data_IF_444376860820
#
_entry.id   IF_444376860820
#
_cell.length_a   1.000
_cell.length_b   1.000
_cell.length_c   1.000
_cell.angle_alpha   90.00
_cell.angle_beta   90.00
_cell.angle_gamma   90.00
#
_symmetry.space_group_name_H-M   'P 1'
#
loop_
_entity.id
_entity.type
_entity.pdbx_description
1 polymer ?
#
# COMPACT_ATOMS: atom_id res chain seq x y z
N UNK A 1 4.28 1.05 -0.64
CA UNK A 1 5.87 1.72 -0.82
C UNK A 1 6.43 0.62 -1.52
N UNK A 2 7.14 -0.35 -1.59
CA UNK A 2 7.30 -1.47 -1.84
C UNK A 2 7.19 -1.47 -3.67
N UNK A 3 5.86 -1.38 -4.27
CA UNK A 3 5.11 -1.31 -5.70
C UNK A 3 6.14 -0.08 -6.14
N UNK A 4 6.07 0.94 -5.15
CA UNK A 4 6.46 2.28 -6.30
C UNK A 4 8.08 2.04 -6.47
N UNK A 5 9.03 1.79 -5.18
CA UNK A 5 10.30 1.44 -5.31
C UNK A 5 10.94 0.48 -6.75
N UNK A 6 10.23 -0.68 -6.49
CA UNK A 6 10.05 -1.66 -7.42
C UNK A 6 9.84 -1.04 -9.00
N UNK A 7 9.42 0.12 -9.29
CA UNK A 7 8.97 0.58 -10.51
C UNK A 7 7.68 -0.28 -10.91
N UNK A 8 6.69 -1.29 -10.18
CA UNK A 8 5.77 -1.89 -9.86
C UNK A 8 6.09 -3.77 -10.42
N UNK A 9 7.35 -3.78 -10.00
CA UNK A 9 7.91 -5.39 -9.82
C UNK A 9 7.30 -5.86 -8.96
N UNK A 10 7.05 -5.19 -7.75
CA UNK A 10 6.36 -5.86 -6.54
C UNK A 10 4.86 -5.37 -6.35
N UNK A 11 3.72 -6.31 -6.25
CA UNK A 11 2.49 -5.53 -6.21
C UNK A 11 2.17 -5.78 -4.70
N UNK A 12 1.66 -4.67 -4.46
CA UNK A 12 0.74 -3.93 -2.84
C UNK A 12 -0.55 -4.80 -3.32
N UNK A 13 -0.93 -6.20 -2.56
CA UNK A 13 -2.11 -6.58 -2.66
C UNK A 13 -3.09 -6.54 -1.44
N UNK A 14 -4.43 -6.45 -1.46
CA UNK A 14 -5.77 -6.21 -1.06
C UNK A 14 -5.61 -7.39 0.20
N UNK A 15 -5.20 -7.30 1.03
CA UNK A 15 -6.10 -8.03 2.12
C UNK A 15 -6.99 -7.85 3.43
N UNK A 16 -7.46 -9.10 4.31
CA UNK A 16 -8.63 -8.82 4.84
C UNK A 16 -8.43 -10.07 6.57
N UNK A 17 -8.35 -9.35 6.92
CA UNK A 17 -9.01 -10.18 8.35
C UNK A 17 -9.95 -10.65 8.59
N UNK A 18 -10.53 -11.96 8.56
CA UNK A 18 -11.88 -12.36 8.62
C UNK A 18 -11.74 -12.65 10.58
N UNK A 19 -13.58 -12.39 10.83
CA UNK A 19 -13.95 -12.73 12.44
C UNK A 19 -14.54 -14.07 12.08
N UNK A 20 -14.46 -15.18 13.68
CA UNK A 20 -15.03 -16.03 13.45
C UNK A 20 -15.61 -15.90 14.87
N UNK A 21 -16.92 -16.94 15.52
CA UNK A 21 -17.58 -16.45 16.82
C UNK A 21 -17.35 -16.97 17.54
N UNK A 22 -16.27 -17.89 17.32
CA UNK A 22 -15.86 -19.62 18.18
C UNK A 22 -14.83 -19.29 19.07
N UNK A 23 -13.69 -18.48 18.34
CA UNK A 23 -12.50 -18.39 19.01
C UNK A 23 -11.81 -16.90 19.00
N UNK A 24 -11.56 -16.25 19.87
CA UNK A 24 -10.65 -15.15 19.59
C UNK A 24 -9.51 -15.08 18.73
N UNK A 25 -8.66 -14.30 18.16
CA UNK A 25 -7.77 -14.07 17.28
C UNK A 25 -7.02 -13.20 17.19
N UNK A 26 -5.69 -12.86 18.16
CA UNK A 26 -4.38 -11.98 17.84
C UNK A 26 -3.62 -11.72 17.10
N UNK A 27 -3.61 -11.04 16.40
CA UNK A 27 -2.27 -10.90 15.37
C UNK A 27 -1.64 -9.46 15.53
N UNK A 28 -0.21 -9.84 15.26
CA UNK A 28 0.64 -8.40 15.60
C UNK A 28 1.44 -7.98 14.30
N UNK A 29 0.93 -6.94 13.32
CA UNK A 29 1.38 -6.38 12.09
C UNK A 29 2.60 -5.51 12.66
N UNK A 30 3.83 -5.55 11.84
CA UNK A 30 4.94 -4.84 11.75
C UNK A 30 5.49 -4.39 10.94
N UNK A 31 5.18 -2.85 10.74
CA UNK A 31 5.06 -1.87 9.08
C UNK A 31 6.46 -1.42 9.34
N UNK A 32 7.51 -1.33 8.11
CA UNK A 32 8.41 -0.65 7.62
C UNK A 32 8.45 0.25 6.98
N UNK A 33 8.34 1.43 7.18
CA UNK A 33 7.69 3.05 6.62
C UNK A 33 9.14 3.72 6.74
N UNK A 34 9.51 4.68 5.29
CA UNK A 34 10.68 5.45 5.28
C UNK A 34 10.36 7.21 6.75
N UNK A 35 11.01 8.06 6.71
CA UNK A 35 10.91 8.94 6.87
C UNK A 35 9.61 9.25 6.39
N UNK A 36 8.86 10.71 7.22
CA UNK A 36 7.58 11.54 6.51
C UNK A 36 8.62 12.20 5.23
N UNK A 37 9.81 12.81 5.71
CA UNK A 37 10.52 13.74 4.87
C UNK A 37 11.26 13.09 3.47
N UNK A 38 10.98 11.67 3.76
CA UNK A 38 11.96 10.93 2.53
C UNK A 38 11.32 10.60 1.08
N UNK A 39 12.11 11.10 0.09
CA UNK A 39 11.72 10.98 -1.21
C UNK A 39 11.41 9.77 -1.90
N UNK A 40 10.38 8.95 -1.99
CA UNK A 40 10.21 7.88 -2.68
C UNK A 40 9.45 7.80 -3.59
N UNK A 41 10.13 6.88 -4.47
CA UNK A 41 10.10 7.18 -6.28
C UNK A 41 10.93 5.51 -6.86
N UNK A 42 10.31 5.49 -8.00
CA UNK A 42 11.05 4.39 -8.71
C UNK A 42 12.70 4.55 -8.40
N UNK A 43 13.41 2.95 -8.13
CA UNK A 43 14.93 2.94 -7.83
C UNK A 43 15.17 3.27 -9.28
N UNK A 44 16.17 3.84 -9.72
CA UNK A 44 16.87 4.27 -10.79
C UNK A 44 17.22 3.32 -11.73
N UNK A 45 17.97 2.05 -10.94
CA UNK A 45 18.85 1.04 -11.92
C UNK A 45 17.25 0.20 -12.01
N UNK A 46 16.33 0.56 -11.67
CA UNK A 46 14.98 -0.58 -12.52
C UNK A 46 14.16 0.40 -13.64
N UNK A 47 14.64 1.32 -13.86
CA UNK A 47 14.38 2.40 -15.06
C UNK A 47 15.19 1.94 -15.97
N UNK A 48 14.64 2.04 -17.62
CA UNK A 48 15.31 1.74 -18.91
C UNK A 48 14.49 1.76 -20.01
N UNK A 49 14.83 1.94 -21.30
CA UNK A 49 14.24 1.99 -22.53
C UNK A 49 13.10 0.78 -22.25
N UNK A 50 12.97 -0.54 -21.97
CA UNK A 50 11.99 -1.21 -21.82
C UNK A 50 11.40 -1.07 -20.74
N UNK A 51 11.50 -0.80 -19.54
CA UNK A 51 10.92 -0.16 -18.33
C UNK A 51 10.75 1.13 -17.41
N UNK A 52 10.05 1.43 -18.64
CA UNK A 52 9.57 3.70 -18.09
C UNK A 52 9.30 3.28 -16.73
N UNK A 53 9.41 4.63 -15.71
CA UNK A 53 9.29 5.04 -15.10
C UNK A 53 7.35 4.72 -14.97
N UNK A 54 6.97 4.15 -14.10
CA UNK A 54 5.65 4.09 -14.15
C UNK A 54 5.07 5.19 -12.80
N UNK A 55 5.63 5.35 -11.82
CA UNK A 55 5.19 5.86 -10.65
C UNK A 55 6.46 7.69 -10.77
N UNK A 56 5.58 8.47 -10.33
CA UNK A 56 6.58 9.73 -9.69
C UNK A 56 7.14 9.87 -8.39
N UNK A 57 7.93 10.56 -8.44
CA UNK A 57 8.69 10.87 -7.13
C UNK A 57 7.37 11.46 -6.13
N UNK A 58 7.97 11.51 -5.09
CA UNK A 58 6.76 12.01 -3.87
C UNK A 58 7.79 12.27 -2.72
N UNK A 59 6.96 13.06 -1.47
CA UNK A 59 7.56 12.98 -0.41
C UNK A 59 6.46 12.34 0.33
N UNK A 60 7.14 11.23 1.15
CA UNK A 60 6.02 10.05 1.60
C UNK A 60 4.97 10.41 2.48
N UNK A 61 5.62 11.54 3.16
CA UNK A 61 3.99 12.37 3.97
C UNK A 61 2.85 12.55 2.97
N UNK A 62 3.26 13.35 1.76
CA UNK A 62 2.36 14.15 1.18
C UNK A 62 1.63 12.72 0.57
N UNK A 63 2.31 11.38 0.18
CA UNK A 63 2.13 10.09 -0.56
C UNK A 63 0.41 9.83 0.56
N UNK A 64 0.96 10.11 2.02
CA UNK A 64 0.54 8.99 2.78
C UNK A 64 -1.26 9.86 3.15
N UNK A 65 -0.86 11.32 3.35
CA UNK A 65 -2.20 12.53 3.20
C UNK A 65 -2.96 12.01 2.01
N UNK A 66 -2.66 12.25 1.07
CA UNK A 66 -3.09 11.25 -0.16
C UNK A 66 -4.59 10.40 -0.31
N UNK A 67 -3.20 9.19 0.18
CA UNK A 67 -3.70 7.56 0.31
C UNK A 67 -4.91 7.90 0.94
N UNK A 68 -4.89 8.21 2.52
CA UNK A 68 -5.82 8.40 3.58
C UNK A 68 -6.92 9.11 3.12
N UNK A 69 -7.03 10.32 2.72
CA UNK A 69 -7.70 11.16 1.66
C UNK A 69 -8.33 10.29 0.96
N UNK A 70 -7.94 9.40 -0.17
CA UNK A 70 -8.75 8.92 -1.08
C UNK A 70 -9.50 7.51 -0.40
N UNK A 71 -8.89 6.80 0.85
CA UNK A 71 -9.35 5.65 1.15
C UNK A 71 -10.56 6.18 2.17
N UNK A 72 -10.50 6.97 2.78
CA UNK A 72 -11.64 8.06 3.41
C UNK A 72 -13.07 8.40 2.05
N UNK A 73 -12.94 8.10 1.03
CA UNK A 73 -13.84 8.23 -0.11
C UNK A 73 -13.98 6.40 -1.19
N UNK A 74 -13.15 5.74 -0.35
CA UNK A 74 -13.64 4.54 -0.53
C UNK A 74 -14.79 3.14 0.00
N UNK A 75 -15.68 3.99 0.06
CA UNK A 75 -16.80 3.04 0.69
C UNK A 75 -16.72 1.87 0.16
N UNK A 76 -15.95 0.57 1.45
CA UNK A 76 -16.44 -0.38 1.12
C UNK A 76 -17.80 -1.22 1.31
N UNK A 77 -18.33 -1.54 0.58
CA UNK A 77 -19.92 -2.20 0.97
C UNK A 77 -19.65 -3.36 1.84
N UNK A 78 -20.59 -3.59 2.26
CA UNK A 78 -20.90 -4.68 3.50
C UNK A 78 -20.58 -6.30 2.59
N UNK A 79 -19.81 -7.56 3.33
CA UNK A 79 -20.19 -8.18 2.47
C UNK A 79 -21.72 -9.17 3.57
N UNK A 80 -22.50 -8.61 3.69
CA UNK A 80 -23.62 -9.84 3.99
C UNK A 80 -23.72 -11.17 3.29
N UNK A 81 -23.22 -11.98 3.52
CA UNK A 81 -22.70 -12.93 3.20
C UNK A 81 -21.82 -14.47 3.79
N UNK A 82 -22.11 -15.25 4.20
CA UNK A 82 -20.85 -16.24 5.08
C UNK A 82 -20.77 -16.16 6.28
N UNK A 83 -21.86 -16.42 7.16
CA UNK A 83 -21.83 -16.45 8.69
C UNK A 83 -23.74 -17.06 8.81
#
# INVERSE_FOLDING_TARGET
>A
MLTVLSNGKFKSIGHRAVTKKLLPRLSLGMLYTPSEDAVIGPIEDLINEEHFPKYRNYIFKEYMEEFYWQEGKRRRVPIYGYY
#
